data_IF_283312182167
#
_entry.id   IF_283312182167
#
_cell.length_a   1.000
_cell.length_b   1.000
_cell.length_c   1.000
_cell.angle_alpha   90.00
_cell.angle_beta   90.00
_cell.angle_gamma   90.00
#
_symmetry.space_group_name_H-M   'P 1'
#
loop_
_entity.id
_entity.type
_entity.pdbx_description
1 polymer ?
#
# COMPACT_ATOMS: atom_id res chain seq x y z
N UNK A 1 -1.53 16.05 -2.15
CA UNK A 1 -1.44 16.08 -0.43
C UNK A 1 -0.38 15.08 -0.21
N UNK A 2 0.03 15.16 0.98
CA UNK A 2 0.96 14.50 1.94
C UNK A 2 0.16 14.32 3.10
N UNK A 3 0.53 13.43 3.50
CA UNK A 3 -0.07 12.57 4.67
C UNK A 3 0.44 12.81 6.10
N UNK A 4 0.99 14.18 6.56
CA UNK A 4 1.76 14.64 7.47
C UNK A 4 1.27 14.04 8.50
N UNK A 5 -0.14 14.21 8.92
CA UNK A 5 -0.76 14.09 10.08
C UNK A 5 -0.62 12.08 10.57
N UNK A 6 -0.44 11.82 9.96
CA UNK A 6 -0.60 10.29 10.04
C UNK A 6 1.13 9.94 9.97
N UNK A 7 1.89 10.73 10.32
CA UNK A 7 3.83 10.21 10.01
C UNK A 7 4.06 9.89 11.42
N UNK A 8 4.64 8.72 11.43
CA UNK A 8 4.61 7.48 12.74
C UNK A 8 4.97 6.18 12.43
N UNK A 9 4.80 5.46 13.47
CA UNK A 9 5.02 3.95 13.28
C UNK A 9 3.63 3.09 14.24
N UNK A 10 3.20 2.54 13.50
CA UNK A 10 2.01 1.77 13.87
C UNK A 10 2.00 0.04 13.68
N UNK A 11 1.68 -0.06 14.51
CA UNK A 11 1.76 -1.53 14.88
C UNK A 11 0.09 -2.73 14.67
N UNK A 12 0.09 -3.45 14.53
CA UNK A 12 -1.51 -4.18 14.03
C UNK A 12 -1.46 -5.61 13.97
N UNK A 13 -2.47 -5.87 13.06
CA UNK A 13 -2.31 -7.09 12.42
C UNK A 13 -2.54 -7.15 11.09
N UNK A 14 -2.15 -8.45 10.43
CA UNK A 14 -2.62 -8.69 8.92
C UNK A 14 -3.33 -9.76 9.19
N UNK A 15 -4.22 -9.85 8.20
CA UNK A 15 -4.98 -11.20 7.98
C UNK A 15 -4.94 -11.65 6.47
N UNK A 16 -4.54 -13.04 6.62
CA UNK A 16 -4.37 -14.02 4.86
C UNK A 16 -5.44 -15.09 4.88
N UNK A 17 -5.88 -15.18 3.87
CA UNK A 17 -6.67 -16.32 3.28
C UNK A 17 -6.56 -16.24 1.68
N UNK A 18 -5.89 -16.97 1.23
CA UNK A 18 -5.64 -17.63 -0.48
C UNK A 18 -6.75 -17.70 -0.83
N UNK A 19 -7.82 -18.47 -0.60
CA UNK A 19 -9.20 -19.23 -1.50
C UNK A 19 -10.01 -18.51 -0.03
N UNK A 20 -11.69 -18.24 -0.86
CA UNK A 20 -12.95 -17.86 -0.18
C UNK A 20 -12.92 -18.94 1.28
N UNK A 21 -12.80 -19.90 0.99
CA UNK A 21 -12.78 -21.84 2.02
C UNK A 21 -11.06 -21.14 2.74
N UNK A 22 -10.12 -21.06 2.46
CA UNK A 22 -8.87 -21.17 3.12
C UNK A 22 -9.53 -20.24 4.49
N UNK A 23 -9.14 -21.02 5.81
CA UNK A 23 -9.30 -20.11 6.99
C UNK A 23 -8.42 -19.16 7.10
N UNK A 24 -8.93 -17.82 7.85
CA UNK A 24 -8.28 -16.63 7.50
C UNK A 24 -7.04 -16.63 9.02
N UNK A 25 -5.69 -16.57 8.40
CA UNK A 25 -4.66 -16.43 9.26
C UNK A 25 -4.54 -15.32 9.96
N UNK A 26 -3.95 -15.01 11.18
CA UNK A 26 -3.91 -13.59 11.47
C UNK A 26 -2.43 -13.59 11.92
N UNK A 27 -1.08 -12.37 11.73
CA UNK A 27 -0.12 -12.69 12.59
C UNK A 27 0.05 -11.10 12.33
N UNK A 28 1.04 -10.89 13.52
CA UNK A 28 1.11 -8.89 13.82
C UNK A 28 1.76 -8.89 12.36
N UNK A 29 1.74 -7.13 12.31
CA UNK A 29 2.24 -6.40 10.99
C UNK A 29 2.56 -5.08 11.43
N UNK A 30 3.65 -4.36 10.55
CA UNK A 30 3.66 -2.93 10.84
C UNK A 30 4.20 -1.80 10.21
N UNK A 31 3.71 -1.10 10.20
CA UNK A 31 3.77 0.03 9.46
C UNK A 31 4.10 1.57 9.54
N UNK A 32 4.99 2.12 8.82
CA UNK A 32 5.67 2.96 8.66
C UNK A 32 5.38 4.33 8.40
N UNK A 33 4.69 5.31 8.02
CA UNK A 33 4.22 6.45 7.42
C UNK A 33 5.64 7.62 7.44
N UNK A 34 6.08 8.08 6.36
CA UNK A 34 6.67 9.20 6.46
C UNK A 34 6.39 10.03 5.10
N UNK A 35 6.99 11.61 5.66
CA UNK A 35 7.07 12.40 4.76
C UNK A 35 8.69 12.39 3.86
N UNK A 36 8.50 12.51 2.82
CA UNK A 36 9.88 12.02 2.10
C UNK A 36 10.00 13.31 1.18
N UNK A 37 11.35 13.58 0.25
CA UNK A 37 11.31 14.25 -0.75
C UNK A 37 10.88 16.20 -0.28
N UNK A 38 11.39 16.30 0.98
CA UNK A 38 11.13 18.07 1.52
C UNK A 38 9.83 18.03 1.50
N UNK A 39 9.05 16.78 1.81
CA UNK A 39 7.67 16.97 2.07
C UNK A 39 6.72 16.97 0.93
N UNK A 40 7.13 17.14 -0.30
CA UNK A 40 6.58 16.41 -1.42
C UNK A 40 5.95 15.25 -1.75
N UNK A 41 6.57 14.03 -0.91
CA UNK A 41 5.93 12.93 -0.80
C UNK A 41 5.76 12.30 0.15
N UNK A 42 4.84 11.39 0.22
CA UNK A 42 4.53 10.17 1.84
C UNK A 42 4.68 9.15 0.99
N UNK A 43 5.89 8.00 2.14
CA UNK A 43 6.03 6.63 2.03
C UNK A 43 5.66 6.23 2.72
N UNK A 44 4.76 5.17 2.77
CA UNK A 44 4.45 3.85 3.76
C UNK A 44 4.80 2.60 3.83
N UNK A 45 5.60 2.95 4.20
CA UNK A 45 6.69 1.11 4.90
C UNK A 45 6.05 0.46 5.45
N UNK A 46 5.29 -1.04 5.31
CA UNK A 46 5.21 -2.01 5.95
C UNK A 46 5.38 -3.10 6.08
N UNK A 47 5.32 -4.30 6.94
CA UNK A 47 5.45 -5.38 6.80
C UNK A 47 4.48 -6.27 7.24
N UNK A 48 4.95 -7.50 7.28
CA UNK A 48 3.26 -8.94 7.35
C UNK A 48 3.94 -10.00 7.44
N UNK A 49 2.99 -10.65 7.81
CA UNK A 49 3.84 -12.42 7.34
C UNK A 49 2.86 -13.30 6.37
N UNK A 50 3.14 -13.87 5.47
CA UNK A 50 2.63 -15.11 5.14
C UNK A 50 2.58 -16.17 5.94
N UNK A 51 1.32 -17.01 5.77
CA UNK A 51 1.52 -18.63 6.10
C UNK A 51 2.87 -19.24 6.25
N UNK A 52 2.54 -19.22 4.77
CA UNK A 52 3.75 -20.49 4.59
C UNK A 52 5.34 -19.89 4.30
N UNK A 53 5.29 -18.37 3.27
CA UNK A 53 6.31 -17.67 2.80
C UNK A 53 7.17 -17.24 3.96
N UNK A 54 6.25 -16.71 5.01
CA UNK A 54 7.27 -16.24 6.18
C UNK A 54 6.91 -14.55 6.20
N UNK A 55 7.83 -14.19 6.79
CA UNK A 55 8.04 -12.72 6.83
C UNK A 55 7.95 -11.54 5.35
N UNK A 56 6.92 -11.08 5.08
CA UNK A 56 7.01 -9.98 4.16
C UNK A 56 7.02 -8.60 4.35
N UNK A 57 7.02 -7.68 3.06
CA UNK A 57 7.34 -6.14 3.62
C UNK A 57 6.93 -5.28 1.80
N UNK A 58 6.42 -4.17 2.05
CA UNK A 58 6.23 -3.32 0.96
C UNK A 58 6.19 -1.75 1.65
N UNK A 59 6.13 -1.37 0.35
CA UNK A 59 6.31 0.21 -0.10
C UNK A 59 4.93 0.78 -0.79
N UNK A 60 4.67 1.44 -0.06
CA UNK A 60 3.67 2.42 -1.11
C UNK A 60 3.95 4.03 -0.79
N UNK A 61 4.55 4.42 -2.16
CA UNK A 61 4.99 5.96 -2.21
C UNK A 61 3.83 6.61 -3.25
N UNK A 62 3.57 7.52 -2.40
CA UNK A 62 2.01 8.59 -2.70
C UNK A 62 2.64 10.01 -2.78
N UNK A 63 1.96 10.53 -4.22
CA UNK A 63 2.55 12.01 -4.67
C UNK A 63 1.21 12.40 -5.43
N UNK A 64 1.63 13.68 -5.30
CA UNK A 64 0.45 14.39 -6.21
C UNK A 64 0.81 14.54 -7.39
N UNK A 65 -0.83 14.16 -8.29
CA UNK A 65 -0.83 13.82 -9.51
C UNK A 65 -0.31 14.97 -10.84
N UNK A 66 -1.11 15.93 -9.94
CA UNK A 66 -1.28 17.35 -10.80
C UNK A 66 -1.95 18.45 -9.61
N UNK A 67 -2.28 20.05 -10.07
CA UNK A 67 -2.50 21.02 -9.07
C UNK A 67 -4.03 20.67 -9.00
N UNK A 68 -4.60 19.55 -9.45
CA UNK A 68 -6.06 19.76 -9.00
C UNK A 68 -6.67 18.29 -7.73
N UNK A 69 -5.59 18.06 -7.31
CA UNK A 69 -5.49 17.09 -6.17
C UNK A 69 -5.63 15.97 -6.69
N UNK A 70 -5.34 15.18 -7.67
CA UNK A 70 -5.26 13.68 -8.07
C UNK A 70 -3.88 13.19 -7.60
N UNK A 71 -4.17 11.76 -6.95
CA UNK A 71 -2.84 11.59 -6.64
C UNK A 71 -2.65 10.14 -7.86
N UNK A 72 -1.13 10.03 -7.19
CA UNK A 72 -0.89 8.73 -7.89
C UNK A 72 0.17 8.31 -7.14
N UNK A 73 0.53 6.63 -7.09
CA UNK A 73 1.22 5.77 -6.53
C UNK A 73 2.37 5.27 -7.28
N UNK A 74 3.02 4.88 -6.07
CA UNK A 74 3.91 3.23 -6.77
C UNK A 74 3.76 2.55 -5.83
N UNK A 75 3.94 1.01 -5.83
CA UNK A 75 3.53 0.08 -5.07
C UNK A 75 3.62 -1.03 -5.14
N UNK A 76 5.03 -1.65 -4.21
CA UNK A 76 5.76 -2.57 -4.28
C UNK A 76 5.35 -2.98 -2.93
N UNK A 77 5.25 -4.43 -3.33
CA UNK A 77 5.27 -5.82 -2.51
C UNK A 77 5.91 -6.86 -2.60
N UNK A 78 6.70 -7.47 -1.28
CA UNK A 78 7.45 -8.61 -1.59
C UNK A 78 6.96 -10.00 -1.97
N UNK A 79 5.71 -9.66 -2.22
CA UNK A 79 4.77 -10.91 -2.49
C UNK A 79 3.61 -10.93 -3.84
N UNK A 80 3.09 -9.87 -3.63
CA UNK A 80 1.80 -9.74 -4.37
C UNK A 80 2.78 -8.67 -5.89
N UNK A 81 3.57 -8.02 -5.87
CA UNK A 81 4.09 -7.72 -6.66
C UNK A 81 5.64 -7.69 -7.19
N UNK A 82 5.60 -9.13 -7.23
CA UNK A 82 7.08 -9.29 -7.62
C UNK A 82 7.19 -10.17 -9.39
N UNK A 83 8.06 -9.61 -10.37
CA UNK A 83 9.91 -8.73 -9.73
C UNK A 83 9.04 -7.48 -9.61
N UNK A 84 8.26 -6.53 -10.43
CA UNK A 84 7.87 -5.14 -10.34
C UNK A 84 7.04 -4.91 -10.06
N UNK A 85 7.43 -3.71 -9.18
CA UNK A 85 6.63 -2.67 -8.66
C UNK A 85 5.05 -2.76 -9.45
N UNK A 86 3.92 -2.16 -9.50
CA UNK A 86 3.02 -1.31 -9.91
C UNK A 86 3.25 0.04 -10.13
N UNK A 87 3.73 0.82 -10.73
CA UNK A 87 3.53 2.19 -11.26
C UNK A 87 2.22 2.48 -11.61
N UNK A 88 2.17 3.84 -11.59
CA UNK A 88 0.66 5.31 -11.84
C UNK A 88 -0.54 4.35 -11.85
N UNK A 89 -0.10 4.42 -10.35
CA UNK A 89 -1.50 3.53 -9.87
C UNK A 89 -2.75 5.39 -9.87
N UNK A 90 -3.13 5.21 -10.35
CA UNK A 90 -3.88 6.89 -10.08
C UNK A 90 -5.23 6.86 -9.19
N UNK A 91 -4.91 8.05 -8.39
CA UNK A 91 -6.51 7.89 -6.89
C UNK A 91 -7.44 8.21 -7.50
N UNK A 92 -8.71 7.70 -7.72
CA UNK A 92 -10.12 8.65 -7.21
C UNK A 92 -9.86 8.92 -5.73
N UNK A 93 -11.15 9.75 -5.84
CA UNK A 93 -12.02 9.98 -4.44
C UNK A 93 -13.32 8.54 -4.06
N UNK A 94 -12.29 7.97 -3.15
CA UNK A 94 -13.69 7.00 -2.33
C UNK A 94 -14.51 7.88 -1.64
N UNK A 95 -15.21 6.59 -1.09
CA UNK A 95 -16.71 7.15 -0.39
C UNK A 95 -15.83 7.59 1.00
N UNK A 96 -16.51 8.43 1.56
CA UNK A 96 -16.37 9.98 2.91
C UNK A 96 -14.69 10.34 2.57
N UNK A 97 -13.97 10.62 3.38
CA UNK A 97 -12.65 10.94 3.54
C UNK A 97 -10.85 9.53 2.48
N UNK A 98 -11.96 8.65 2.04
CA UNK A 98 -10.96 7.91 1.42
C UNK A 98 -10.37 8.26 0.40
N UNK A 99 -9.10 7.65 0.06
CA UNK A 99 -8.65 7.44 -1.08
C UNK A 99 -8.63 6.30 -1.91
N UNK A 100 -8.95 6.29 -3.23
CA UNK A 100 -8.78 4.45 -3.41
C UNK A 100 -7.57 4.37 -5.16
N UNK A 101 -6.75 3.59 -5.02
CA UNK A 101 -5.81 3.62 -6.09
C UNK A 101 -6.14 2.69 -6.89
N UNK A 102 -5.91 2.47 -8.30
CA UNK A 102 -6.27 1.57 -9.07
C UNK A 102 -4.63 0.64 -9.21
N UNK A 103 -4.95 -0.19 -9.06
CA UNK A 103 -3.59 -1.46 -9.74
C UNK A 103 -4.17 -2.53 -10.71
N UNK A 104 -3.02 -2.36 -11.82
CA UNK A 104 -3.48 -3.59 -12.85
C UNK A 104 -2.36 -4.93 -12.46
N UNK A 105 -2.94 -6.12 -11.88
CA UNK A 105 -2.46 -6.92 -11.71
C UNK A 105 -2.40 -7.95 -12.96
N UNK A 106 -0.97 -8.76 -13.48
CA UNK A 106 -1.36 -10.04 -14.24
C UNK A 106 -2.09 -9.57 -15.52
N UNK A 107 -2.31 -8.33 -16.14
CA UNK A 107 -2.46 -8.05 -17.64
C UNK A 107 -4.23 -7.92 -17.55
N UNK A 108 -4.47 -7.25 -16.53
CA UNK A 108 -6.23 -7.09 -16.37
C UNK A 108 -6.89 -7.68 -15.00
N UNK A 109 -6.25 -8.11 -13.93
CA UNK A 109 -7.01 -7.92 -12.79
C UNK A 109 -6.59 -6.25 -12.48
N UNK A 110 -8.10 -5.81 -11.85
CA UNK A 110 -8.33 -4.57 -11.71
C UNK A 110 -9.37 -4.37 -10.35
#
# INVERSE_FOLDING_TARGET
MVLSEFAGSWVGSNGFRLMPDHLLAEFPATMTVATAAGGHLTSIAYSWRHPDDGHQNGLLLIAAAGEDGSLTAVWGDSWHQKPVPMSRCPAGRGAGDTFQFEGDYGGGWR
#
